data_IF_326057728204
#
_entry.id   IF_326057728204
#
_cell.length_a   1.000
_cell.length_b   1.000
_cell.length_c   1.000
_cell.angle_alpha   90.00
_cell.angle_beta   90.00
_cell.angle_gamma   90.00
#
_symmetry.space_group_name_H-M   'P 1'
#
loop_
_entity.id
_entity.type
_entity.pdbx_description
1 polymer ?
#
# COMPACT_ATOMS: atom_id res chain seq x y z
N UNK A 1 -12.14 -55.61 10.59
CA UNK A 1 -10.98 -54.64 10.51
C UNK A 1 -10.82 -54.30 8.61
N UNK A 2 -10.77 -52.85 9.10
CA UNK A 2 -10.64 -52.65 7.51
C UNK A 2 -9.46 -52.45 6.60
N UNK A 3 -8.94 -52.86 5.50
CA UNK A 3 -7.82 -53.36 4.79
C UNK A 3 -8.27 -51.66 3.65
N UNK A 4 -7.26 -50.92 3.54
CA UNK A 4 -7.58 -49.75 2.29
C UNK A 4 -6.39 -50.57 0.80
N UNK A 5 -6.69 -50.66 0.17
CA UNK A 5 -6.13 -51.34 -1.23
C UNK A 5 -5.18 -49.44 -2.06
N UNK A 6 -3.85 -50.16 -2.50
CA UNK A 6 -3.49 -48.82 -3.38
C UNK A 6 -4.54 -47.76 -4.01
N UNK A 7 -5.22 -48.69 -4.97
CA UNK A 7 -5.96 -48.10 -5.40
C UNK A 7 -7.29 -47.13 -4.91
N UNK A 8 -7.74 -47.70 -4.11
CA UNK A 8 -8.25 -46.71 -2.60
C UNK A 8 -7.69 -45.46 -2.49
N UNK A 9 -6.28 -45.41 -2.33
CA UNK A 9 -5.62 -44.42 -2.02
C UNK A 9 -5.58 -42.99 -3.20
N UNK A 10 -5.50 -41.77 -2.84
CA UNK A 10 -5.38 -40.65 -3.57
C UNK A 10 -4.27 -39.94 -3.03
N UNK A 11 -3.19 -40.06 -3.40
CA UNK A 11 -2.37 -38.78 -2.51
C UNK A 11 -2.06 -37.86 -3.59
N UNK A 12 -2.14 -36.53 -3.12
CA UNK A 12 -2.33 -35.23 -3.77
C UNK A 12 -1.22 -34.62 -2.20
N UNK A 13 -0.61 -33.91 -3.57
CA UNK A 13 0.53 -32.47 -2.64
C UNK A 13 -0.43 -31.31 -2.06
N UNK A 14 -0.50 -31.48 -0.97
CA UNK A 14 -0.89 -29.37 -0.40
C UNK A 14 -0.22 -28.67 0.11
N UNK A 15 -0.34 -27.71 -0.32
CA UNK A 15 0.30 -26.27 -0.09
C UNK A 15 0.00 -26.68 1.42
N UNK A 16 1.43 -26.50 2.65
CA UNK A 16 1.82 -25.98 3.78
C UNK A 16 1.06 -25.21 4.40
N UNK A 17 1.02 -24.98 5.46
CA UNK A 17 -0.30 -24.33 6.08
C UNK A 17 0.75 -22.76 5.77
N UNK A 18 0.01 -21.27 5.54
CA UNK A 18 0.67 -20.24 5.28
C UNK A 18 1.39 -20.01 3.86
N UNK A 19 1.38 -21.00 3.07
CA UNK A 19 2.22 -21.14 2.09
C UNK A 19 0.55 -21.16 1.11
N UNK A 20 1.28 -20.06 -0.09
CA UNK A 20 0.19 -20.55 -1.56
C UNK A 20 1.70 -21.19 -2.19
N UNK A 21 0.70 -22.32 -2.82
CA UNK A 21 1.82 -23.04 -4.12
C UNK A 21 1.11 -22.94 -5.20
N UNK A 22 2.04 -22.89 -6.17
CA UNK A 22 1.22 -23.44 -7.60
C UNK A 22 2.22 -24.11 -7.94
N UNK A 23 2.15 -25.49 -8.18
CA UNK A 23 3.09 -26.55 -9.30
C UNK A 23 2.90 -26.35 -10.81
N UNK A 24 3.58 -26.50 -11.60
CA UNK A 24 3.95 -26.63 -12.59
C UNK A 24 4.96 -27.91 -13.22
N UNK A 25 4.84 -28.79 -14.23
CA UNK A 25 5.52 -30.12 -14.10
C UNK A 25 7.12 -30.15 -13.63
N UNK A 26 7.79 -29.09 -13.64
CA UNK A 26 9.13 -28.60 -13.87
C UNK A 26 9.43 -28.07 -12.75
N UNK A 27 8.60 -27.12 -11.86
CA UNK A 27 8.94 -26.38 -10.99
C UNK A 27 7.49 -25.95 -9.77
N UNK A 28 7.68 -25.82 -8.60
CA UNK A 28 6.33 -25.06 -7.92
C UNK A 28 7.41 -23.82 -7.49
N UNK A 29 6.37 -23.43 -6.92
CA UNK A 29 6.55 -21.98 -6.51
C UNK A 29 5.85 -21.71 -5.33
N UNK A 30 6.51 -21.57 -4.00
CA UNK A 30 5.73 -21.14 -3.08
C UNK A 30 5.77 -19.56 -2.22
N UNK A 31 4.97 -19.23 -2.24
CA UNK A 31 4.69 -17.74 -1.58
C UNK A 31 4.33 -17.87 0.08
N UNK A 32 4.78 -17.13 1.20
CA UNK A 32 4.54 -17.30 2.54
C UNK A 32 3.38 -15.85 1.80
N UNK A 33 2.78 -16.46 2.64
CA UNK A 33 0.98 -15.51 2.96
C UNK A 33 1.15 -14.65 4.26
N UNK A 34 2.19 -14.77 4.98
CA UNK A 34 2.02 -13.88 6.22
C UNK A 34 2.56 -12.13 6.03
N UNK A 35 1.34 -11.34 5.78
CA UNK A 35 1.62 -10.14 5.96
C UNK A 35 2.74 -9.88 7.47
N UNK A 36 3.64 -9.56 7.40
CA UNK A 36 4.39 -8.59 8.72
C UNK A 36 3.92 -7.04 8.79
N UNK A 37 4.17 -6.65 9.84
CA UNK A 37 4.14 -5.80 9.89
C UNK A 37 4.73 -4.42 9.06
N UNK A 38 5.92 -4.75 8.66
CA UNK A 38 6.66 -3.86 7.88
C UNK A 38 5.86 -3.77 6.34
N UNK A 39 6.22 -5.08 5.61
CA UNK A 39 5.33 -4.58 4.75
C UNK A 39 3.36 -3.92 4.79
N UNK A 40 2.62 -4.39 6.08
CA UNK A 40 1.80 -3.73 6.17
C UNK A 40 1.74 -2.60 5.91
N UNK A 41 3.17 -1.81 6.62
CA UNK A 41 3.63 -0.25 6.54
C UNK A 41 3.73 0.31 4.90
N UNK A 42 4.75 -0.57 4.14
CA UNK A 42 4.93 -0.28 3.24
C UNK A 42 3.57 -0.48 2.02
N UNK A 43 2.67 -1.18 2.53
CA UNK A 43 1.72 -1.25 1.53
C UNK A 43 0.89 0.07 1.62
N UNK A 44 0.75 0.34 3.21
CA UNK A 44 -0.46 1.74 3.22
C UNK A 44 1.27 2.89 2.66
N UNK A 45 2.19 3.39 2.55
CA UNK A 45 2.43 3.82 1.96
C UNK A 45 2.24 3.87 0.25
N UNK A 46 2.14 2.80 -0.32
CA UNK A 46 2.01 2.69 -1.65
C UNK A 46 0.31 3.44 -1.93
N UNK A 47 0.10 3.23 -1.08
CA UNK A 47 -1.94 3.78 -1.43
C UNK A 47 -1.80 4.94 -1.01
N UNK A 48 -0.70 5.61 -0.09
CA UNK A 48 -0.71 7.13 -0.03
C UNK A 48 -0.49 7.98 -1.31
N UNK A 49 0.76 7.18 -1.74
CA UNK A 49 0.89 7.61 -3.32
C UNK A 49 0.44 8.00 -4.08
N UNK A 50 -0.23 6.12 -4.48
CA UNK A 50 -1.48 5.96 -4.94
C UNK A 50 -2.78 7.19 -5.58
N UNK A 51 -2.73 7.16 -3.90
CA UNK A 51 -4.13 8.37 -3.69
C UNK A 51 -3.35 10.00 -4.06
N UNK A 52 -2.39 10.18 -3.83
CA UNK A 52 -1.65 11.91 -4.06
C UNK A 52 -2.36 11.55 -5.84
N UNK A 53 -1.36 10.60 -6.59
CA UNK A 53 -1.57 10.50 -7.73
C UNK A 53 -2.63 10.97 -8.10
N UNK A 54 -4.08 10.19 -7.42
CA UNK A 54 -5.33 10.34 -8.13
C UNK A 54 -5.67 11.97 -8.12
N UNK A 55 -5.43 12.72 -6.66
CA UNK A 55 -5.29 14.09 -6.54
C UNK A 55 -4.94 15.12 -7.34
N UNK A 56 -3.88 15.13 -7.45
CA UNK A 56 -2.99 15.88 -8.98
C UNK A 56 -3.90 15.70 -10.14
N UNK A 57 -4.53 14.44 -10.59
CA UNK A 57 -5.17 14.18 -11.69
C UNK A 57 -6.15 15.04 -11.22
N UNK A 58 -6.62 15.19 -10.38
CA UNK A 58 -8.05 15.56 -9.84
C UNK A 58 -7.87 17.05 -9.65
N UNK A 59 -6.92 17.62 -9.67
CA UNK A 59 -6.58 19.28 -9.43
C UNK A 59 -6.02 19.67 -10.64
N UNK A 60 -6.28 18.75 -11.77
CA UNK A 60 -5.59 19.28 -13.16
C UNK A 60 -4.05 19.75 -12.85
N UNK A 61 -2.98 19.22 -11.95
CA UNK A 61 -2.14 19.58 -12.26
C UNK A 61 -0.69 18.72 -13.25
N UNK A 62 -0.02 19.49 -14.00
CA UNK A 62 1.05 18.93 -14.65
C UNK A 62 1.72 17.94 -14.13
N UNK A 63 2.04 16.79 -14.75
CA UNK A 63 2.92 15.30 -14.39
C UNK A 63 4.33 16.22 -13.55
N UNK A 64 4.63 17.23 -14.15
CA UNK A 64 5.86 17.64 -13.88
C UNK A 64 5.58 18.22 -12.53
N UNK A 65 4.66 18.54 -12.29
CA UNK A 65 4.40 20.14 -11.28
C UNK A 65 5.27 19.42 -9.66
N UNK A 66 6.05 20.30 -9.17
CA UNK A 66 6.55 19.96 -7.56
C UNK A 66 5.50 20.44 -7.04
N UNK A 67 4.87 19.51 -5.63
CA UNK A 67 3.78 19.95 -4.95
C UNK A 67 4.53 20.07 -3.04
N UNK A 68 3.70 21.37 -2.92
CA UNK A 68 3.55 20.72 -1.33
C UNK A 68 2.75 19.92 -0.68
N UNK A 69 3.12 19.06 0.34
CA UNK A 69 1.64 18.15 0.89
C UNK A 69 1.98 18.60 2.14
N UNK A 70 0.07 18.79 2.71
CA UNK A 70 0.17 19.09 3.94
C UNK A 70 -0.65 17.64 4.31
N UNK A 71 -0.57 17.19 5.19
CA UNK A 71 -1.71 16.04 5.56
C UNK A 71 -2.27 16.31 7.10
N UNK A 72 -3.14 15.33 7.39
CA UNK A 72 -3.68 15.16 8.33
C UNK A 72 -4.26 14.02 8.56
N UNK A 73 -3.51 12.67 9.46
CA UNK A 73 -3.31 11.69 9.63
C UNK A 73 -3.94 11.09 11.05
N UNK A 74 -4.92 9.61 10.88
CA UNK A 74 -4.76 8.87 11.91
C UNK A 74 -3.42 8.45 12.72
N UNK A 75 -3.01 8.65 14.03
CA UNK A 75 -1.99 8.08 15.10
C UNK A 75 -1.53 6.82 13.98
N UNK A 76 -2.69 6.12 13.80
CA UNK A 76 -1.35 4.46 13.27
C UNK A 76 -0.85 4.78 11.62
N UNK A 77 -1.42 5.56 10.85
CA UNK A 77 -1.42 6.20 9.57
C UNK A 77 0.25 6.85 9.32
N UNK A 78 0.22 7.60 10.85
CA UNK A 78 1.10 8.39 11.10
C UNK A 78 2.76 8.17 11.15
N UNK A 79 2.38 7.15 11.74
CA UNK A 79 3.59 6.06 11.24
C UNK A 79 4.79 5.41 10.25
N UNK A 80 3.02 5.09 9.50
CA UNK A 80 3.57 4.48 7.92
C UNK A 80 3.91 5.61 7.07
N UNK A 81 3.13 6.82 7.28
CA UNK A 81 3.58 8.18 6.71
C UNK A 81 5.50 8.88 7.02
N UNK A 82 5.42 8.34 8.35
CA UNK A 82 6.69 8.60 8.89
C UNK A 82 8.22 8.07 8.53
N UNK A 83 7.44 6.89 8.55
CA UNK A 83 8.65 5.15 8.24
C UNK A 83 9.11 5.62 6.45
N UNK A 84 7.71 5.85 5.60
CA UNK A 84 8.16 6.08 4.29
C UNK A 84 7.91 7.22 3.67
N UNK A 85 8.41 8.38 4.50
CA UNK A 85 8.38 9.85 4.16
C UNK A 85 8.69 10.32 3.00
N UNK A 86 10.43 9.34 3.21
CA UNK A 86 11.51 9.93 1.22
C UNK A 86 10.33 9.03 0.45
N UNK A 87 10.11 7.78 0.19
CA UNK A 87 9.75 7.35 -0.66
C UNK A 87 8.53 8.22 -1.52
N UNK A 88 7.28 8.69 -0.74
CA UNK A 88 6.04 9.16 -0.64
C UNK A 88 6.55 10.39 -1.65
N UNK A 89 7.77 11.37 -0.77
CA UNK A 89 7.55 12.44 -1.40
C UNK A 89 8.34 12.58 -3.05
N UNK A 90 9.38 11.47 -3.29
CA UNK A 90 10.29 10.83 -4.19
C UNK A 90 9.34 10.84 -5.28
N UNK A 91 8.13 9.32 -4.69
CA UNK A 91 7.01 8.95 -6.26
C UNK A 91 5.92 10.45 -6.18
N UNK A 92 6.01 11.34 -5.83
CA UNK A 92 4.94 12.06 -5.59
C UNK A 92 5.18 13.89 -5.97
N UNK A 93 6.31 14.05 -6.72
CA UNK A 93 7.34 14.94 -6.81
C UNK A 93 6.91 16.12 -5.70
N UNK A 94 6.94 15.77 -4.38
CA UNK A 94 6.92 16.49 -3.12
C UNK A 94 7.82 17.27 -2.71
N UNK A 95 7.90 18.27 -2.59
CA UNK A 95 9.47 19.25 -2.01
C UNK A 95 9.13 19.56 -0.39
N UNK A 96 7.75 19.39 -0.11
CA UNK A 96 7.92 19.51 1.54
C UNK A 96 6.67 19.08 1.47
N UNK A 97 6.82 17.98 2.47
CA UNK A 97 5.76 17.16 3.60
C UNK A 97 5.53 17.89 4.57
N UNK A 98 4.18 18.30 5.66
CA UNK A 98 4.31 18.60 6.88
C UNK A 98 2.67 18.37 7.33
N UNK A 99 2.76 18.39 8.53
CA UNK A 99 1.59 18.08 9.43
C UNK A 99 0.81 19.09 9.84
N UNK A 100 -0.75 19.48 9.33
CA UNK A 100 -1.33 20.63 9.22
C UNK A 100 -2.29 20.45 9.00
N UNK A 101 -3.52 21.83 8.50
CA UNK A 101 -4.84 21.66 8.03
C UNK A 101 -4.95 21.87 6.65
N UNK A 102 -5.33 20.70 6.26
CA UNK A 102 -5.36 20.47 4.70
C UNK A 102 -6.06 21.10 3.63
N UNK A 103 -7.13 21.60 4.55
CA UNK A 103 -8.51 22.02 3.87
C UNK A 103 -7.82 23.61 3.32
N UNK A 104 -6.64 24.47 3.65
CA UNK A 104 -6.00 25.31 3.42
C UNK A 104 -4.89 25.28 2.01
N UNK A 105 -5.51 24.15 1.49
CA UNK A 105 -3.80 23.74 -0.01
C UNK A 105 -5.06 24.19 -1.05
N UNK A 106 -4.57 24.24 -2.08
CA UNK A 106 -5.09 24.57 -3.47
C UNK A 106 -6.06 22.99 -3.84
N UNK A 107 -5.66 22.09 -3.76
CA UNK A 107 -6.59 20.71 -3.72
C UNK A 107 -6.88 20.27 -1.81
N UNK A 108 -8.05 19.39 -1.83
CA UNK A 108 -8.19 18.89 -0.27
C UNK A 108 -8.63 17.82 -0.54
N UNK A 109 -8.54 16.60 -0.18
CA UNK A 109 -9.14 15.34 -0.31
C UNK A 109 -9.08 14.51 0.79
N UNK A 110 -10.00 13.18 1.34
CA UNK A 110 -9.76 12.84 2.03
C UNK A 110 -10.04 11.44 1.84
N UNK A 111 -8.95 10.63 2.43
CA UNK A 111 -9.16 8.90 2.07
C UNK A 111 -9.23 7.92 2.98
N UNK A 112 -9.68 7.06 2.84
CA UNK A 112 -9.37 5.79 4.01
C UNK A 112 -8.22 4.84 3.31
N UNK A 113 -7.49 4.62 4.19
CA UNK A 113 -6.70 3.83 4.12
C UNK A 113 -6.91 2.45 5.10
N UNK A 114 -7.34 1.59 4.91
CA UNK A 114 -7.60 -0.34 5.87
C UNK A 114 -8.28 0.19 6.81
N UNK A 115 -8.96 0.92 6.89
CA UNK A 115 -10.23 1.76 8.15
C UNK A 115 -9.91 2.99 8.61
N UNK A 116 -8.59 3.60 8.47
CA UNK A 116 -8.14 5.07 8.68
C UNK A 116 -8.04 5.52 7.82
N UNK A 117 -8.46 6.84 8.53
CA UNK A 117 -8.95 8.28 7.81
C UNK A 117 -7.66 9.11 7.79
N UNK A 118 -7.53 9.71 6.11
CA UNK A 118 -6.11 10.67 6.52
C UNK A 118 -6.93 11.72 5.36
N UNK A 119 -6.69 13.10 5.60
CA UNK A 119 -6.68 14.25 4.93
C UNK A 119 -5.58 14.87 4.51
N UNK A 120 -5.44 14.58 3.14
CA UNK A 120 -4.61 15.31 1.96
C UNK A 120 -4.58 16.50 1.18
N UNK A 121 -3.94 17.80 1.83
CA UNK A 121 -3.87 19.01 1.02
C UNK A 121 -2.42 18.88 -0.06
N UNK A 122 -2.91 19.36 -0.98
CA UNK A 122 -1.91 19.49 -1.90
C UNK A 122 -1.54 21.02 -2.96
N UNK A 123 -0.73 22.03 -3.15
CA UNK A 123 -0.62 23.01 -3.48
C UNK A 123 0.91 23.00 -4.78
N UNK A 124 0.92 23.43 -6.02
CA UNK A 124 2.21 23.16 -6.69
C UNK A 124 2.71 24.42 -6.04
N UNK A 125 3.86 23.77 -5.71
CA UNK A 125 5.47 24.62 -5.93
C UNK A 125 5.67 25.24 -7.19
N UNK A 126 6.29 26.51 -7.62
CA UNK A 126 7.10 26.59 -8.38
C UNK A 126 8.39 27.34 -7.62
#
# INVERSE_FOLDING_TARGET
>A
EISLEADEVLVQTVAAEGLATVDSKLLTVAIDTEITDALREEGLAREIVRRIQDFRKQADFDIADRIKLVYQATPALQSAVMTHRDYIMEETLTLEMEEGDPTKSAFSGTALFEGEEATLGLEVTK
#
